data_IF_832728881709
#
_entry.id   IF_832728881709
#
_cell.length_a   1.000
_cell.length_b   1.000
_cell.length_c   1.000
_cell.angle_alpha   90.00
_cell.angle_beta   90.00
_cell.angle_gamma   90.00
#
_symmetry.space_group_name_H-M   'P 1'
#
loop_
_entity.id
_entity.type
_entity.pdbx_description
1 polymer ?
#
# COMPACT_ATOMS: atom_id res chain seq x y z
N UNK A 1 8.09 17.10 -12.29
CA UNK A 1 7.81 15.30 -11.93
C UNK A 1 9.15 14.31 -11.19
N UNK A 2 9.93 14.10 -12.32
CA UNK A 2 11.58 13.44 -12.02
C UNK A 2 12.60 13.94 -11.09
N UNK A 3 12.27 14.66 -10.57
CA UNK A 3 13.23 15.25 -9.63
C UNK A 3 12.28 15.03 -8.31
N UNK A 4 11.12 14.71 -7.89
CA UNK A 4 10.35 14.34 -6.94
C UNK A 4 10.33 12.84 -6.46
N UNK A 5 10.51 11.99 -7.76
CA UNK A 5 11.21 10.57 -7.97
C UNK A 5 12.08 10.10 -7.47
N UNK A 6 13.33 10.97 -8.52
CA UNK A 6 14.44 10.52 -7.95
C UNK A 6 15.11 10.77 -5.87
N UNK A 7 14.51 11.85 -5.74
CA UNK A 7 14.14 11.77 -3.91
C UNK A 7 13.57 11.27 -3.02
N UNK A 8 12.68 10.37 -3.88
CA UNK A 8 11.84 9.64 -3.10
C UNK A 8 12.55 7.99 -3.52
N UNK A 9 13.43 7.75 -3.98
CA UNK A 9 14.36 6.20 -4.09
C UNK A 9 14.52 6.15 -2.80
N UNK A 10 15.54 7.40 -1.83
CA UNK A 10 15.84 6.84 -0.31
C UNK A 10 14.79 6.87 0.88
N UNK A 11 15.34 6.08 1.71
CA UNK A 11 14.09 5.62 2.63
C UNK A 11 13.81 6.86 3.34
N UNK A 12 14.68 7.73 3.80
CA UNK A 12 14.45 8.86 4.33
C UNK A 12 13.45 10.06 4.02
N UNK A 13 12.46 10.53 5.00
CA UNK A 13 11.59 12.13 4.42
C UNK A 13 12.39 13.46 3.73
N UNK A 14 11.71 13.63 2.59
CA UNK A 14 12.72 14.83 2.20
C UNK A 14 11.45 15.74 1.98
N UNK A 15 11.44 17.23 2.76
CA UNK A 15 10.49 18.21 2.32
C UNK A 15 10.63 18.41 1.31
N UNK A 16 11.36 18.33 0.41
CA UNK A 16 11.52 19.07 -1.10
C UNK A 16 10.80 17.94 -2.06
N UNK A 17 10.47 16.98 -1.86
CA UNK A 17 10.06 15.81 -2.50
C UNK A 17 8.36 16.11 -2.38
N UNK A 18 7.64 16.00 -1.12
CA UNK A 18 6.46 16.81 -0.78
C UNK A 18 6.00 18.19 -1.47
N UNK A 19 6.99 18.87 -1.34
CA UNK A 19 6.68 20.16 -2.15
C UNK A 19 6.15 20.15 -3.37
N UNK A 20 7.30 19.25 -3.88
CA UNK A 20 7.37 19.16 -5.37
C UNK A 20 6.10 18.63 -6.16
N UNK A 21 5.74 17.13 -5.52
CA UNK A 21 4.48 16.42 -5.73
C UNK A 21 3.63 16.87 -5.14
N UNK A 22 3.21 17.43 -3.88
CA UNK A 22 1.88 18.60 -3.84
C UNK A 22 1.90 19.24 -4.73
N UNK A 23 2.78 19.94 -5.32
CA UNK A 23 2.58 20.81 -6.87
C UNK A 23 1.86 19.86 -7.87
N UNK A 24 2.62 18.75 -8.46
CA UNK A 24 2.23 17.91 -9.39
C UNK A 24 0.32 17.36 -8.72
N UNK A 25 0.46 16.59 -8.07
CA UNK A 25 -1.21 16.72 -7.90
C UNK A 25 -1.75 17.56 -7.79
N UNK A 26 -2.04 19.36 -7.64
CA UNK A 26 -2.53 20.20 -7.80
C UNK A 26 -3.03 20.03 -9.28
N UNK A 27 -1.51 20.11 -9.81
CA UNK A 27 -1.78 20.74 -11.59
C UNK A 27 -2.19 19.83 -12.28
N UNK A 28 -1.97 18.62 -11.74
CA UNK A 28 -2.46 17.11 -12.72
C UNK A 28 -3.16 16.27 -11.72
N UNK A 29 -4.19 16.73 -11.50
CA UNK A 29 -5.24 15.70 -10.20
C UNK A 29 -5.10 14.20 -10.92
N UNK A 30 -4.90 14.00 -12.24
CA UNK A 30 -5.31 12.51 -13.15
C UNK A 30 -4.06 11.94 -13.01
N UNK A 31 -2.96 12.38 -12.32
CA UNK A 31 -1.41 11.94 -12.49
C UNK A 31 -1.52 10.99 -10.88
N UNK A 32 -1.58 9.45 -11.44
CA UNK A 32 -1.96 8.63 -10.36
C UNK A 32 -0.51 8.59 -9.21
N UNK A 33 0.51 8.20 -10.53
CA UNK A 33 1.69 7.93 -9.78
C UNK A 33 2.37 9.12 -9.21
N UNK A 34 2.04 10.18 -9.55
CA UNK A 34 2.39 11.27 -8.60
C UNK A 34 1.44 11.48 -6.97
N UNK A 35 0.19 10.98 -7.14
CA UNK A 35 -0.09 10.83 -5.57
C UNK A 35 0.23 9.66 -4.96
N UNK A 36 0.68 8.48 -5.54
CA UNK A 36 1.53 7.17 -4.98
C UNK A 36 2.86 7.67 -4.20
N UNK A 37 3.24 8.49 -5.72
CA UNK A 37 4.65 8.72 -4.89
C UNK A 37 4.71 9.90 -3.51
N UNK A 38 3.39 10.78 -3.75
CA UNK A 38 3.33 11.91 -2.60
C UNK A 38 3.00 11.04 -1.53
N UNK A 39 2.15 10.25 -1.36
CA UNK A 39 1.82 9.21 0.23
C UNK A 39 3.18 8.64 0.81
N UNK A 40 3.69 7.81 -0.61
CA UNK A 40 4.94 7.31 0.00
C UNK A 40 5.94 8.22 0.73
N UNK A 41 6.15 9.35 0.12
CA UNK A 41 6.71 10.54 1.10
C UNK A 41 6.20 10.86 2.47
N UNK A 42 4.83 10.66 2.47
CA UNK A 42 3.81 11.06 3.71
C UNK A 42 4.41 9.84 4.55
N UNK A 43 4.11 8.72 4.34
CA UNK A 43 4.38 7.68 5.04
C UNK A 43 5.89 7.67 5.77
N UNK A 44 6.73 7.50 4.80
CA UNK A 44 8.50 8.11 5.05
C UNK A 44 8.20 8.83 6.06
N UNK A 45 8.09 10.04 6.87
CA UNK A 45 7.45 11.35 7.10
C UNK A 45 6.66 10.68 8.49
N UNK A 46 5.84 9.32 8.65
CA UNK A 46 5.00 9.10 9.64
C UNK A 46 3.82 9.10 9.68
N UNK A 47 3.16 10.54 8.85
CA UNK A 47 2.10 10.57 8.59
C UNK A 47 0.88 9.48 7.66
N UNK A 48 0.24 8.64 8.17
CA UNK A 48 -0.24 7.92 7.79
C UNK A 48 -1.27 7.94 7.29
N UNK A 49 -1.71 8.91 7.89
CA UNK A 49 -3.32 9.20 7.61
C UNK A 49 -3.09 10.35 5.75
N UNK A 50 -2.09 11.34 5.89
CA UNK A 50 -1.81 12.14 4.43
C UNK A 50 -1.76 10.64 3.54
N UNK A 51 -0.32 9.88 4.13
CA UNK A 51 -0.42 8.91 3.21
C UNK A 51 -1.86 7.97 2.80
N UNK A 52 -2.65 7.52 3.61
CA UNK A 52 -3.78 6.94 3.17
C UNK A 52 -4.54 7.74 2.07
N UNK A 53 -4.71 9.21 2.88
CA UNK A 53 -5.20 10.03 1.53
C UNK A 53 -4.97 9.79 0.07
N UNK A 54 -3.49 10.23 -0.05
CA UNK A 54 -3.08 9.98 -1.17
C UNK A 54 -2.77 8.62 -2.23
N UNK A 55 -2.82 7.85 -1.29
CA UNK A 55 -3.32 6.49 -1.85
C UNK A 55 -4.69 6.41 -2.48
N UNK A 56 -5.93 6.70 -1.81
CA UNK A 56 -7.39 6.89 -2.07
C UNK A 56 -7.74 7.89 -2.82
N UNK A 57 -6.90 8.73 -3.17
CA UNK A 57 -7.33 9.63 -3.80
C UNK A 57 -6.74 9.11 -5.27
N UNK A 58 -5.52 8.58 -5.04
CA UNK A 58 -4.92 7.95 -5.96
C UNK A 58 -6.05 6.94 -7.27
N UNK A 59 -7.24 6.12 -6.41
CA UNK A 59 -7.86 5.10 -6.66
C UNK A 59 -9.24 5.76 -7.21
N UNK A 60 -9.68 7.16 -6.62
CA UNK A 60 -10.16 8.00 -7.69
C UNK A 60 -10.41 8.28 -8.76
N UNK A 61 -9.06 8.72 -8.92
CA UNK A 61 -8.78 8.94 -10.26
C UNK A 61 -8.61 7.42 -11.45
N UNK A 62 -7.98 6.75 -10.90
CA UNK A 62 -7.72 5.65 -11.58
C UNK A 62 -7.15 4.31 -10.93
N UNK A 63 -8.53 3.21 -10.61
CA UNK A 63 -8.11 2.26 -10.05
C UNK A 63 -6.64 1.40 -10.21
N UNK A 64 -5.68 1.19 -9.64
CA UNK A 64 -4.15 0.61 -10.00
C UNK A 64 -3.73 -0.18 -9.09
N UNK A 65 -3.39 -1.09 -9.45
CA UNK A 65 -2.21 -2.16 -8.47
C UNK A 65 -1.32 -1.52 -7.40
N UNK A 66 -0.20 -0.66 -8.23
CA UNK A 66 0.62 0.14 -6.87
C UNK A 66 -0.16 0.39 -6.01
N UNK A 67 -1.25 1.50 -6.02
CA UNK A 67 -2.28 2.65 -5.06
C UNK A 67 -2.67 1.06 -4.02
N UNK A 68 -3.47 0.00 -4.79
CA UNK A 68 -3.99 -1.08 -3.72
C UNK A 68 -3.05 -1.42 -2.71
N UNK A 69 -2.14 -1.49 -3.57
CA UNK A 69 -0.71 -2.00 -2.47
C UNK A 69 -0.29 -0.81 -1.27
N UNK A 70 -0.35 -0.01 -1.77
CA UNK A 70 0.09 1.20 -0.95
C UNK A 70 -0.80 1.41 0.13
N UNK A 71 -2.09 1.68 -0.11
CA UNK A 71 -2.87 1.54 0.80
C UNK A 71 -3.44 0.38 1.39
N UNK A 72 -3.05 -0.84 1.06
CA UNK A 72 -3.43 -2.10 2.25
C UNK A 72 -2.31 -1.85 3.35
N UNK A 73 -1.16 -1.54 3.02
CA UNK A 73 0.33 -1.01 3.77
C UNK A 73 -0.61 0.06 4.57
N UNK A 74 -0.37 1.07 4.08
CA UNK A 74 -0.92 2.02 5.44
C UNK A 74 -2.26 1.36 6.50
N UNK A 75 -3.08 1.01 5.80
CA UNK A 75 -4.53 0.46 6.47
C UNK A 75 -4.14 -0.14 7.70
N UNK A 76 -3.21 -1.12 7.52
CA UNK A 76 -2.61 -1.96 8.64
C UNK A 76 -1.62 -1.27 9.71
N UNK A 77 -0.96 -0.22 9.52
CA UNK A 77 -0.60 1.00 10.41
C UNK A 77 -0.82 1.58 10.88
N UNK A 78 -2.09 1.63 10.07
CA UNK A 78 -3.04 2.98 10.92
C UNK A 78 -3.44 2.86 12.31
N UNK A 79 -2.96 3.40 13.43
CA UNK A 79 -3.48 3.64 14.81
C UNK A 79 -4.15 4.69 15.19
N UNK A 80 -5.10 5.00 14.83
CA UNK A 80 -6.27 5.85 15.39
C UNK A 80 -6.79 5.69 16.55
N UNK A 81 -7.10 6.76 17.46
CA UNK A 81 -7.95 6.26 18.76
C UNK A 81 -8.99 7.10 18.42
N UNK A 82 -9.98 6.17 18.44
CA UNK A 82 -11.52 5.56 18.51
C UNK A 82 -11.82 4.93 17.45
N UNK A 83 -11.01 4.74 16.16
CA UNK A 83 -11.41 3.70 14.90
C UNK A 83 -11.20 2.31 15.64
N UNK A 84 -11.57 1.23 15.11
CA UNK A 84 -11.60 0.10 14.92
C UNK A 84 -10.36 -0.47 13.93
N UNK A 85 -9.13 -0.42 14.88
CA UNK A 85 -8.10 -1.23 14.13
C UNK A 85 -8.40 -2.43 13.38
N UNK A 86 -9.14 -3.49 14.01
CA UNK A 86 -9.41 -4.59 13.18
C UNK A 86 -10.44 -4.34 12.18
N UNK A 87 -11.05 -3.26 11.77
CA UNK A 87 -11.73 -2.77 10.86
C UNK A 87 -10.55 -2.29 9.46
N UNK A 88 -9.84 -1.38 10.24
CA UNK A 88 -8.79 -1.06 9.54
C UNK A 88 -7.89 -2.36 8.90
N UNK A 89 -7.67 -3.13 9.41
CA UNK A 89 -7.43 -4.26 8.93
C UNK A 89 -7.49 -5.51 7.89
N UNK A 90 -9.24 -5.28 8.38
CA UNK A 90 -9.93 -6.29 7.48
C UNK A 90 -10.38 -5.37 6.14
N UNK A 91 -10.00 -4.10 6.18
CA UNK A 91 -10.19 -2.91 4.66
C UNK A 91 -8.38 -3.28 3.87
N UNK A 92 -7.51 -3.79 4.93
CA UNK A 92 -6.05 -3.94 3.76
C UNK A 92 -6.05 -5.40 3.71
N UNK A 93 -6.97 -6.12 4.15
CA UNK A 93 -6.76 -7.55 3.12
C UNK A 93 -7.98 -7.07 1.86
N UNK A 94 -8.71 -6.82 2.04
CA UNK A 94 -9.67 -6.16 0.67
C UNK A 94 -8.89 -5.53 -0.52
N UNK A 95 -8.28 -4.42 0.15
CA UNK A 95 -7.37 -3.76 -1.23
C UNK A 95 -6.28 -4.87 -1.76
N UNK A 96 -5.85 -5.31 -0.77
CA UNK A 96 -4.69 -6.67 -1.03
C UNK A 96 -4.63 -7.48 -1.94
N UNK A 97 -6.11 -8.12 -1.97
CA UNK A 97 -6.67 -8.85 -2.31
C UNK A 97 -7.23 -8.48 -4.08
N UNK A 98 -7.69 -7.28 -4.06
CA UNK A 98 -7.72 -6.43 -5.07
C UNK A 98 -6.53 -5.94 -5.93
N UNK A 99 -5.24 -5.69 -5.44
CA UNK A 99 -3.95 -5.85 -5.62
C UNK A 99 -3.90 -7.15 -6.64
N UNK A 100 -3.85 -8.53 -6.12
CA UNK A 100 -3.28 -9.71 -6.89
C UNK A 100 -4.44 -10.01 -7.78
N UNK A 101 -5.74 -9.82 -7.32
CA UNK A 101 -7.15 -9.65 -9.11
C UNK A 101 -6.75 -8.82 -10.01
N UNK A 102 -5.70 -7.75 -9.91
CA UNK A 102 -5.31 -7.26 -10.96
C UNK A 102 -4.01 -7.46 -11.96
N UNK A 103 -3.58 -8.32 -11.17
CA UNK A 103 -2.19 -8.93 -11.71
C UNK A 103 -1.87 -10.60 -11.05
N UNK A 104 -2.02 -11.52 -11.31
CA UNK A 104 -2.03 -12.56 -10.38
C UNK A 104 -0.61 -13.22 -10.56
N UNK A 105 0.41 -12.30 -11.36
CA UNK A 105 1.57 -13.22 -11.51
C UNK A 105 2.84 -11.97 -10.90
N UNK A 106 2.16 -10.78 -10.28
CA UNK A 106 2.82 -10.02 -9.03
C UNK A 106 2.98 -10.63 -7.70
N UNK A 107 4.59 -10.91 -7.87
CA UNK A 107 5.02 -11.43 -6.22
C UNK A 107 4.57 -10.30 -5.07
N UNK A 108 4.49 -8.80 -5.48
CA UNK A 108 4.81 -7.68 -4.60
C UNK A 108 3.36 -7.77 -3.92
N UNK A 109 2.44 -8.04 -5.11
CA UNK A 109 0.67 -8.06 -4.79
C UNK A 109 0.49 -9.11 -3.14
N UNK A 110 1.26 -10.08 -4.01
CA UNK A 110 1.09 -11.72 -2.91
C UNK A 110 1.45 -11.53 -1.98
N UNK A 111 2.91 -11.01 -1.88
CA UNK A 111 3.62 -10.60 -0.47
C UNK A 111 2.78 -9.88 0.21
N UNK A 112 2.21 -8.58 -0.32
CA UNK A 112 1.61 -7.91 0.66
C UNK A 112 0.30 -8.67 1.34
N UNK A 113 -0.35 -8.78 -0.08
CA UNK A 113 -1.37 -9.83 0.86
C UNK A 113 -1.27 -11.25 2.06
N UNK A 114 -0.63 -11.44 2.06
CA UNK A 114 0.74 -12.42 2.93
C UNK A 114 0.56 -11.54 3.94
N UNK A 115 0.98 -9.94 4.05
CA UNK A 115 1.24 -9.37 5.45
C UNK A 115 -0.01 -9.12 6.09
N UNK A 116 -0.78 -8.72 5.02
CA UNK A 116 -2.33 -7.88 5.56
C UNK A 116 -3.00 -9.05 6.19
N UNK A 117 -2.85 -10.70 5.40
CA UNK A 117 -3.43 -11.81 6.63
C UNK A 117 -2.86 -12.41 7.86
N UNK A 118 -1.74 -11.91 7.85
CA UNK A 118 -0.58 -11.92 8.95
C UNK A 118 -1.02 -10.98 10.02
N UNK A 119 -1.09 -10.31 9.81
CA UNK A 119 -1.52 -8.99 10.83
C UNK A 119 -3.29 -9.06 10.88
N UNK A 120 -4.16 -9.40 10.28
CA UNK A 120 -5.27 -9.63 10.26
C UNK A 120 -5.25 -10.98 11.84
N UNK A 121 -4.56 -12.38 11.70
CA UNK A 121 -4.20 -13.20 12.27
C UNK A 121 -4.50 -12.57 13.53
N UNK A 122 -3.49 -12.09 14.03
CA UNK A 122 -3.04 -11.11 15.70
C UNK A 122 -3.89 -10.24 16.25
N UNK A 123 -4.80 -9.85 14.82
CA UNK A 123 -5.61 -9.07 15.36
C UNK A 123 -7.08 -9.55 15.95
N UNK A 124 -7.47 -10.83 15.20
CA UNK A 124 -8.85 -11.56 15.42
C UNK A 124 -8.41 -12.87 15.60
N UNK A 125 -7.69 -12.41 17.21
CA UNK A 125 -7.33 -13.84 18.01
C UNK A 125 -6.74 -15.17 17.65
N UNK A 126 -5.97 -15.02 16.48
CA UNK A 126 -5.15 -15.75 15.92
C UNK A 126 -5.60 -17.51 15.26
N UNK A 127 -6.39 -17.18 15.05
CA UNK A 127 -7.38 -17.96 13.80
C UNK A 127 -6.53 -18.59 13.10
N UNK A 128 -6.17 -19.99 13.03
CA UNK A 128 -5.15 -20.55 12.15
C UNK A 128 -5.44 -20.73 10.71
N UNK A 129 -6.42 -20.32 10.04
CA UNK A 129 -7.44 -20.57 8.96
C UNK A 129 -6.69 -19.21 8.05
N UNK A 130 -6.17 -18.24 9.21
CA UNK A 130 -5.66 -16.85 8.42
C UNK A 130 -4.50 -16.81 8.35
N UNK A 131 -3.19 -17.60 9.79
CA UNK A 131 -2.03 -18.00 9.24
C UNK A 131 -1.82 -19.11 8.02
N UNK A 132 -2.52 -19.66 7.90
CA UNK A 132 -2.42 -20.95 6.23
C UNK A 132 -2.69 -19.88 5.00
N UNK A 133 -3.62 -19.16 5.15
CA UNK A 133 -3.88 -17.96 4.23
C UNK A 133 -2.61 -16.65 3.65
N UNK A 134 -1.67 -16.33 4.88
CA UNK A 134 -0.60 -15.90 5.02
C UNK A 134 0.63 -16.82 4.12
N UNK A 135 0.70 -18.13 4.29
CA UNK A 135 1.72 -19.08 4.15
C UNK A 135 1.67 -18.95 2.92
N UNK A 136 0.26 -19.64 2.61
CA UNK A 136 0.05 -19.35 0.90
C UNK A 136 0.15 -18.32 0.03
N UNK A 137 -0.40 -17.10 0.49
CA UNK A 137 0.24 -15.53 -0.51
C UNK A 137 1.59 -15.53 -0.21
N UNK A 138 2.06 -15.63 1.07
CA UNK A 138 4.33 -15.74 0.56
C UNK A 138 4.54 -17.25 -0.21
N UNK A 139 3.88 -18.15 -0.29
CA UNK A 139 4.61 -19.18 -1.31
C UNK A 139 3.88 -18.90 -2.89
N UNK A 140 2.54 -18.17 -3.07
CA UNK A 140 2.45 -18.19 -4.53
C UNK A 140 3.75 -16.12 -4.69
N UNK A 141 3.18 -15.57 -3.96
CA UNK A 141 4.96 -14.55 -4.26
C UNK A 141 5.88 -14.75 -4.87
N UNK A 142 6.64 -15.92 -4.16
CA UNK A 142 7.73 -16.51 -4.55
C UNK A 142 7.51 -17.45 -5.25
N UNK A 143 6.73 -18.11 -5.87
CA UNK A 143 6.30 -18.65 -6.82
C UNK A 143 6.53 -18.07 -8.06
N UNK A 144 5.72 -16.94 -8.52
CA UNK A 144 5.44 -16.21 -9.21
C UNK A 144 6.58 -15.10 -9.66
N UNK A 145 7.24 -14.88 -8.68
CA UNK A 145 8.49 -14.45 -9.13
C UNK A 145 9.44 -14.91 -9.44
N UNK A 146 9.72 -16.39 -9.47
CA UNK A 146 10.46 -17.51 -10.37
C UNK A 146 10.11 -17.43 -11.58
N UNK A 147 9.58 -17.03 -12.06
CA UNK A 147 8.86 -17.11 -13.30
C UNK A 147 8.71 -15.94 -14.39
N UNK A 148 9.03 -15.06 -13.56
CA UNK A 148 8.74 -13.90 -13.80
C UNK A 148 10.70 -13.02 -14.86
N UNK A 149 11.56 -14.48 -14.85
CA UNK A 149 12.83 -14.23 -15.31
C UNK A 149 12.94 -14.38 -16.75
#
# INVERSE_FOLDING_TARGET
MLKGKAVNVLSEYRPAAEESLSKAVKFEPGLVEAWNQLGEVYWKKGDIVAARTCFSGALTHCKNKVSLRNLSMVLRQLRTEGEDYASNVLSSVEQAKMAVQMDLKDGTSWYILGNAYLSLFFVTGQNPRLAQQALTAYAQAVSVSRVGH
#
